data_IF_772141630121
#
_entry.id   IF_772141630121
#
_cell.length_a   1.000
_cell.length_b   1.000
_cell.length_c   1.000
_cell.angle_alpha   90.00
_cell.angle_beta   90.00
_cell.angle_gamma   90.00
#
_symmetry.space_group_name_H-M   'P 1'
#
loop_
_entity.id
_entity.type
_entity.pdbx_description
1 polymer ?
#
# COMPACT_ATOMS: atom_id res chain seq x y z
N UNK A 1 31.16 17.06 8.84
CA UNK A 1 30.03 16.94 8.14
C UNK A 1 29.31 15.66 8.23
N UNK A 2 27.87 15.69 8.75
CA UNK A 2 26.69 14.72 9.02
C UNK A 2 25.85 14.75 8.02
N UNK A 3 25.06 13.89 7.23
CA UNK A 3 24.37 14.43 5.99
C UNK A 3 23.05 14.50 6.80
N UNK A 4 22.44 15.56 6.53
CA UNK A 4 20.92 15.23 6.92
C UNK A 4 20.16 14.56 6.53
N UNK A 5 19.50 13.70 7.02
CA UNK A 5 18.35 12.47 6.59
C UNK A 5 17.46 13.35 6.49
N UNK A 6 16.60 13.73 5.13
CA UNK A 6 15.46 14.41 5.64
C UNK A 6 14.44 13.37 5.22
N UNK A 7 14.10 13.13 6.24
CA UNK A 7 12.52 12.40 6.47
C UNK A 7 11.89 13.29 5.62
N UNK A 8 11.06 12.67 4.73
CA UNK A 8 10.02 13.49 3.99
C UNK A 8 8.91 13.42 5.00
N UNK A 9 8.82 14.65 5.48
CA UNK A 9 7.48 14.94 6.67
C UNK A 9 6.05 15.23 5.60
N UNK A 10 5.86 14.52 4.89
CA UNK A 10 4.66 14.65 4.11
C UNK A 10 3.39 14.34 4.92
N UNK A 11 3.38 14.29 6.45
CA UNK A 11 1.84 13.69 6.92
C UNK A 11 0.67 15.11 6.06
N UNK A 12 -0.27 14.05 5.51
CA UNK A 12 -1.05 14.64 5.34
C UNK A 12 -2.20 15.06 6.52
N UNK A 13 -2.29 16.67 6.23
CA UNK A 13 -3.20 17.23 7.18
C UNK A 13 -4.30 17.08 7.01
N UNK A 14 -5.50 16.63 6.34
CA UNK A 14 -6.44 15.99 6.22
C UNK A 14 -7.04 15.00 7.01
N UNK A 15 -7.83 15.88 8.19
CA UNK A 15 -8.27 15.87 9.43
C UNK A 15 -9.67 14.72 9.08
N UNK A 16 -9.61 14.05 8.07
CA UNK A 16 -10.94 13.37 7.83
C UNK A 16 -10.63 12.10 6.82
N UNK A 17 -9.33 12.16 5.82
CA UNK A 17 -9.12 11.31 4.57
C UNK A 17 -7.95 11.33 5.09
N UNK A 18 -7.88 10.05 5.77
CA UNK A 18 -6.33 8.90 5.92
C UNK A 18 -6.03 8.29 4.66
N UNK A 19 -5.35 9.57 3.60
CA UNK A 19 -5.12 9.33 2.33
C UNK A 19 -3.64 8.51 2.43
N UNK A 20 -3.63 7.23 2.16
CA UNK A 20 -2.39 6.22 2.22
C UNK A 20 -1.45 7.06 0.99
N UNK A 21 -0.32 7.12 1.38
CA UNK A 21 1.20 7.50 0.43
C UNK A 21 1.97 6.59 0.64
N UNK A 22 2.58 6.99 -0.66
CA UNK A 22 3.90 5.70 -0.91
C UNK A 22 5.13 6.61 -0.15
N UNK A 23 5.66 5.70 0.45
CA UNK A 23 6.96 6.27 1.71
C UNK A 23 8.35 6.87 0.72
N UNK A 24 8.03 6.25 -0.47
CA UNK A 24 9.02 6.94 -1.51
C UNK A 24 9.45 8.58 -2.03
N UNK A 25 7.99 8.34 -2.38
CA UNK A 25 7.84 9.67 -3.42
C UNK A 25 6.62 10.45 -2.55
N UNK A 26 5.79 9.90 -1.93
CA UNK A 26 4.30 10.90 -1.21
C UNK A 26 3.46 10.40 -2.13
N UNK A 27 3.47 9.91 -3.18
CA UNK A 27 2.14 10.15 -4.56
C UNK A 27 1.29 9.20 -3.22
N UNK A 28 -0.34 9.49 -3.55
CA UNK A 28 -1.43 8.67 -3.67
C UNK A 28 -1.77 8.06 -3.77
N UNK A 29 -1.63 6.69 -2.92
CA UNK A 29 -2.04 5.38 -3.23
C UNK A 29 -3.75 5.19 -2.68
N UNK A 30 -4.58 4.70 -4.45
CA UNK A 30 -5.36 4.92 -3.99
C UNK A 30 -5.83 3.24 -4.19
N UNK A 31 -5.00 2.04 -4.57
CA UNK A 31 -4.98 0.77 -4.74
C UNK A 31 -4.48 -0.14 -3.90
N UNK A 32 -4.55 -1.35 -3.72
CA UNK A 32 -3.81 -2.60 -3.02
C UNK A 32 -4.32 -4.00 -3.73
N UNK A 33 -3.03 -4.70 -3.80
CA UNK A 33 -3.79 -6.18 -4.16
C UNK A 33 -3.72 -7.20 -2.94
N UNK A 34 -4.62 -8.27 -2.73
CA UNK A 34 -4.27 -9.00 -2.03
C UNK A 34 -3.35 -10.34 -2.81
N UNK A 35 -2.11 -10.64 -1.66
CA UNK A 35 -1.63 -12.07 -2.02
C UNK A 35 -2.35 -13.01 -1.33
N UNK A 36 -3.06 -13.56 -2.29
CA UNK A 36 -3.95 -15.07 -1.96
C UNK A 36 -3.07 -16.23 -1.61
N UNK A 37 -1.71 -16.29 -1.26
CA UNK A 37 -0.57 -16.93 -1.46
C UNK A 37 -0.46 -17.71 0.50
N UNK A 38 -1.60 -17.47 1.12
CA UNK A 38 -1.24 -18.06 3.00
C UNK A 38 -2.03 -18.99 2.58
N UNK A 39 -1.34 -20.69 2.74
CA UNK A 39 -2.18 -21.73 3.30
C UNK A 39 -2.51 -21.60 4.38
N UNK A 40 -2.96 -20.61 5.61
CA UNK A 40 -2.99 -20.27 6.43
C UNK A 40 -4.20 -19.69 6.82
N UNK A 41 -5.59 -19.37 7.78
CA UNK A 41 -6.18 -18.76 7.43
C UNK A 41 -5.99 -17.69 8.64
N UNK A 42 -6.46 -16.59 8.10
CA UNK A 42 -5.61 -15.03 8.62
C UNK A 42 -4.57 -14.83 9.12
N UNK A 43 -3.38 -14.82 7.91
CA UNK A 43 -2.00 -14.63 7.45
C UNK A 43 -2.43 -13.90 6.17
N UNK A 44 -3.33 -13.20 5.78
CA UNK A 44 -3.14 -12.28 4.78
C UNK A 44 -2.36 -11.07 4.36
N UNK A 45 -1.79 -10.94 3.52
CA UNK A 45 -1.03 -9.98 3.20
C UNK A 45 -1.72 -9.31 1.89
N UNK A 46 -1.48 -8.05 2.15
CA UNK A 46 -2.03 -7.04 0.66
C UNK A 46 -0.62 -6.46 0.41
N UNK A 47 -0.56 -5.92 -0.72
CA UNK A 47 0.43 -5.41 -1.25
C UNK A 47 0.28 -3.68 -1.91
N UNK A 48 0.40 -2.99 -1.28
CA UNK A 48 0.55 -1.49 -2.29
C UNK A 48 1.77 -0.76 -3.37
N UNK A 49 1.53 -1.09 -4.45
CA UNK A 49 2.49 -0.32 -5.56
C UNK A 49 1.56 0.99 -5.54
N UNK A 50 3.43 1.42 -5.94
CA UNK A 50 3.05 2.90 -6.21
C UNK A 50 3.21 3.36 -8.24
N UNK A 51 2.22 3.77 -8.77
CA UNK A 51 2.41 4.04 -9.77
C UNK A 51 3.34 4.82 -10.79
N UNK A 52 4.09 5.63 -9.40
CA UNK A 52 4.76 6.54 -9.63
C UNK A 52 6.44 6.45 -9.73
N UNK A 53 6.79 5.84 -9.07
CA UNK A 53 8.11 5.23 -8.32
C UNK A 53 8.25 3.63 -7.99
N UNK A 54 7.09 3.35 -8.40
CA UNK A 54 7.43 1.52 -8.40
C UNK A 54 7.65 0.95 -7.24
N UNK A 55 7.63 1.26 -6.11
CA UNK A 55 7.69 0.80 -4.48
C UNK A 55 6.83 0.25 -4.04
N UNK A 56 6.80 -0.60 -3.87
CA UNK A 56 6.24 -1.69 -3.28
C UNK A 56 5.97 -1.86 -1.91
N UNK A 57 4.40 -1.46 -1.03
CA UNK A 57 4.72 -1.61 0.42
C UNK A 57 4.14 -2.98 0.93
N UNK A 58 4.37 -3.67 1.88
CA UNK A 58 3.41 -5.10 2.19
C UNK A 58 2.68 -4.26 3.72
N UNK A 59 1.89 -4.93 3.41
CA UNK A 59 0.59 -4.40 4.66
C UNK A 59 -0.42 -5.63 5.93
N UNK A 60 -0.87 -5.77 6.19
CA UNK A 60 -1.78 -7.04 6.87
C UNK A 60 -3.06 -6.86 5.87
N UNK A 61 -3.55 -7.88 5.48
CA UNK A 61 -5.09 -7.50 5.11
C UNK A 61 -6.23 -6.96 6.11
N UNK A 62 -5.90 -7.66 7.08
CA UNK A 62 -6.59 -6.25 8.19
C UNK A 62 -6.08 -5.22 8.64
N UNK A 63 -5.83 -4.51 7.93
CA UNK A 63 -5.15 -3.30 7.99
C UNK A 63 -6.13 -2.09 7.78
N UNK A 64 -6.70 -1.47 8.76
CA UNK A 64 -7.53 -0.52 9.00
C UNK A 64 -7.21 0.57 7.51
N UNK A 65 -5.72 0.80 7.13
CA UNK A 65 -5.49 1.29 5.89
C UNK A 65 -6.04 0.96 4.29
N UNK A 66 -6.21 0.01 4.24
CA UNK A 66 -7.01 -1.18 3.36
C UNK A 66 -8.66 -0.53 3.37
N UNK A 67 -9.20 0.04 4.27
CA UNK A 67 -10.73 0.54 3.96
C UNK A 67 -10.83 1.95 3.53
N UNK A 68 -9.77 2.49 3.06
CA UNK A 68 -9.59 3.98 2.03
C UNK A 68 -8.95 3.20 0.36
N UNK A 69 -8.71 2.22 0.61
CA UNK A 69 -7.89 1.93 -0.72
C UNK A 69 -8.85 0.84 -1.58
N UNK A 70 -8.99 0.83 -2.88
CA UNK A 70 -9.58 0.32 -3.69
C UNK A 70 -8.75 -1.12 -4.03
N UNK A 71 -9.48 -2.37 -3.83
CA UNK A 71 -9.18 -3.45 -3.87
C UNK A 71 -9.29 -3.76 -5.55
N UNK A 72 -8.17 -4.07 -5.73
CA UNK A 72 -7.79 -4.46 -7.51
C UNK A 72 -7.63 -6.03 -7.43
N UNK A 73 -8.80 -6.62 -7.88
CA UNK A 73 -8.71 -7.78 -8.37
C UNK A 73 -7.75 -8.42 -9.30
N UNK A 74 -6.71 -8.85 -8.62
CA UNK A 74 -6.04 -9.80 -9.82
C UNK A 74 -6.51 -10.99 -10.46
N UNK A 75 -7.68 -10.80 -11.42
CA UNK A 75 -8.17 -11.78 -11.85
C UNK A 75 -7.23 -12.74 -12.30
N UNK A 76 -6.51 -13.68 -11.37
CA UNK A 76 -5.53 -14.72 -12.02
C UNK A 76 -6.72 -15.84 -13.26
N UNK A 77 -7.06 -15.06 -13.75
CA UNK A 77 -7.60 -16.06 -14.57
C UNK A 77 -6.94 -16.20 -16.47
N UNK A 78 -6.32 -17.11 -16.06
CA UNK A 78 -5.71 -18.08 -17.45
C UNK A 78 -5.02 -19.08 -16.65
N UNK A 79 -5.79 -20.20 -16.84
CA UNK A 79 -6.03 -21.05 -18.53
C UNK A 79 -5.27 -21.90 -19.11
N UNK A 80 -4.70 -22.83 -18.55
CA UNK A 80 -4.53 -23.87 -18.98
C UNK A 80 -4.59 -25.82 -18.13
#
# INVERSE_FOLDING_TARGET
MKPAIETPTGVSTDPYSKTVCCLRCEQKLHRYQLMRASLAPGMGHAFLSCPRCGHVEFVADSSPLLQHLELVAVDTGDGD
#
